data_IF_249338340654
#
_entry.id   IF_249338340654
#
_cell.length_a   1.000
_cell.length_b   1.000
_cell.length_c   1.000
_cell.angle_alpha   90.00
_cell.angle_beta   90.00
_cell.angle_gamma   90.00
#
_symmetry.space_group_name_H-M   'P 1'
#
loop_
_entity.id
_entity.type
_entity.pdbx_description
1 polymer ?
#
# COMPACT_ATOMS: atom_id res chain seq x y z
N UNK A 1 6.76 -0.73 10.82
CA UNK A 1 8.44 -0.13 10.22
C UNK A 1 9.36 -0.75 10.64
N UNK A 2 10.13 -2.23 9.44
CA UNK A 2 11.16 -2.42 9.68
C UNK A 2 12.38 -1.65 9.09
N UNK A 3 13.62 -2.47 9.49
CA UNK A 3 14.61 -1.49 8.91
C UNK A 3 15.40 -2.65 7.70
N UNK A 4 15.66 -2.39 7.01
CA UNK A 4 16.26 -3.37 5.33
C UNK A 4 17.63 -2.61 5.21
N UNK A 5 18.71 -3.12 5.50
CA UNK A 5 20.18 -2.77 5.16
C UNK A 5 20.65 -3.37 3.85
N UNK A 6 21.13 -2.31 2.97
CA UNK A 6 21.50 -2.24 1.44
C UNK A 6 23.01 -1.98 1.21
N UNK A 7 23.20 -2.57 0.45
CA UNK A 7 24.52 -2.44 -0.15
C UNK A 7 24.60 -0.51 -0.58
N UNK A 8 25.88 -0.27 -0.33
CA UNK A 8 26.12 0.93 -1.34
C UNK A 8 25.73 1.17 -2.77
N UNK A 9 25.07 2.19 -2.97
CA UNK A 9 23.96 2.35 -4.00
C UNK A 9 23.04 1.76 -4.70
N UNK A 10 22.59 0.87 -3.93
CA UNK A 10 21.41 0.21 -4.05
C UNK A 10 20.45 1.17 -4.34
N UNK A 11 19.52 0.42 -5.42
CA UNK A 11 18.07 1.47 -5.93
C UNK A 11 17.22 0.91 -5.53
N UNK A 12 15.82 2.15 -5.59
CA UNK A 12 14.81 1.08 -5.21
C UNK A 12 13.93 0.17 -6.12
N UNK A 13 13.87 -0.10 -6.85
CA UNK A 13 14.06 -1.53 -7.72
C UNK A 13 14.73 -2.71 -6.82
N UNK A 14 16.03 -2.55 -6.15
CA UNK A 14 16.73 -3.64 -5.51
C UNK A 14 15.71 -4.11 -4.29
N UNK A 15 15.07 -3.09 -3.73
CA UNK A 15 13.81 -3.34 -2.53
C UNK A 15 12.23 -4.16 -3.06
N UNK A 16 12.18 -3.70 -4.34
CA UNK A 16 10.86 -3.84 -4.69
C UNK A 16 11.03 -5.65 -5.73
N UNK A 17 12.29 -5.71 -6.01
CA UNK A 17 12.46 -6.99 -6.62
C UNK A 17 12.18 -8.04 -5.02
N UNK A 18 13.07 -7.65 -3.87
CA UNK A 18 13.26 -8.47 -3.05
C UNK A 18 12.09 -8.66 -2.11
N UNK A 19 11.37 -7.92 -1.85
CA UNK A 19 9.87 -7.72 -0.98
C UNK A 19 9.45 -8.50 -2.00
N UNK A 20 9.05 -8.76 -3.16
CA UNK A 20 8.17 -9.35 -3.76
C UNK A 20 8.09 -10.86 -3.47
N UNK A 21 9.38 -11.10 -3.03
CA UNK A 21 9.03 -12.92 -2.74
C UNK A 21 9.04 -12.37 -1.51
N UNK A 22 8.76 -12.13 -0.96
CA UNK A 22 7.75 -12.00 0.90
C UNK A 22 6.57 -11.95 0.96
N UNK A 23 6.17 -12.70 1.32
CA UNK A 23 4.96 -13.14 1.43
C UNK A 23 3.45 -11.94 1.99
N UNK A 24 4.08 -11.31 2.77
CA UNK A 24 3.81 -9.97 3.25
C UNK A 24 3.58 -8.70 2.32
N UNK A 25 4.09 -8.50 1.13
CA UNK A 25 4.05 -7.62 0.02
C UNK A 25 3.37 -8.41 -0.85
N UNK A 26 2.25 -7.72 -1.36
CA UNK A 26 1.57 -8.71 -2.34
C UNK A 26 2.36 -8.56 -3.82
N UNK A 27 3.03 -9.62 -4.18
CA UNK A 27 3.89 -9.24 -5.22
C UNK A 27 2.95 -9.02 -6.87
N UNK A 28 1.28 -9.43 -6.44
CA UNK A 28 0.52 -8.88 -7.76
C UNK A 28 -0.56 -7.75 -7.48
N UNK A 29 0.15 -6.95 -6.64
CA UNK A 29 -0.53 -5.58 -6.68
C UNK A 29 0.33 -4.86 -6.94
N UNK A 30 -0.26 -3.61 -7.73
CA UNK A 30 0.79 -2.36 -8.09
C UNK A 30 0.95 -1.79 -7.06
N UNK A 31 2.24 -1.71 -6.61
CA UNK A 31 2.60 -1.13 -5.68
C UNK A 31 2.91 0.62 -5.69
N UNK A 32 2.31 1.34 -5.16
CA UNK A 32 2.53 2.89 -5.40
C UNK A 32 3.67 3.45 -4.13
N UNK A 33 5.24 2.85 -4.81
CA UNK A 33 5.98 3.56 -3.95
C UNK A 33 6.26 4.75 -3.65
N UNK A 34 6.87 5.16 -2.18
CA UNK A 34 6.94 7.00 -2.01
C UNK A 34 8.04 6.52 -1.59
N UNK A 35 9.16 7.20 -1.55
CA UNK A 35 10.41 7.46 -0.96
C UNK A 35 10.21 9.29 -0.23
N UNK A 36 10.77 9.01 1.15
CA UNK A 36 10.26 9.72 2.06
C UNK A 36 9.33 10.95 2.06
N UNK A 37 7.58 9.92 1.87
CA UNK A 37 6.72 10.80 1.59
C UNK A 37 6.11 11.48 0.28
N UNK A 38 7.15 11.17 -0.88
CA UNK A 38 7.40 12.13 -2.42
C UNK A 38 7.41 10.48 -2.89
N UNK A 39 6.18 10.42 -4.04
CA UNK A 39 5.75 9.57 -5.00
C UNK A 39 7.29 9.48 -5.79
N UNK A 40 7.35 8.34 -5.94
CA UNK A 40 8.77 7.78 -6.69
C UNK A 40 8.43 8.04 -8.12
N UNK A 41 9.36 8.55 -8.92
CA UNK A 41 9.19 8.71 -10.45
C UNK A 41 10.11 8.29 -11.24
N UNK A 42 11.38 7.86 -10.47
CA UNK A 42 12.40 6.59 -11.48
C UNK A 42 12.54 5.74 -10.22
N UNK A 43 12.27 4.76 -10.26
CA UNK A 43 12.94 3.77 -9.78
C UNK A 43 14.53 3.25 -9.50
N UNK A 44 15.21 3.57 -10.49
CA UNK A 44 16.43 3.78 -10.72
C UNK A 44 17.32 4.34 -9.51
N UNK A 45 17.00 5.49 -8.81
CA UNK A 45 16.83 6.50 -7.87
C UNK A 45 17.53 5.82 -7.16
N UNK A 46 19.21 5.84 -6.24
CA UNK A 46 19.72 5.63 -5.47
C UNK A 46 19.43 5.98 -4.46
N UNK A 47 18.76 4.91 -2.99
CA UNK A 47 18.79 5.01 -1.92
C UNK A 47 19.81 5.98 -1.13
N UNK A 48 19.91 6.31 -0.14
CA UNK A 48 20.75 6.68 0.61
C UNK A 48 20.37 6.71 2.14
N UNK A 49 21.22 6.36 2.86
CA UNK A 49 20.91 5.87 4.48
C UNK A 49 20.12 7.06 5.07
N UNK A 50 18.77 6.40 6.00
CA UNK A 50 18.09 7.03 6.59
C UNK A 50 16.63 7.76 5.58
N UNK A 51 16.97 6.89 4.10
CA UNK A 51 15.85 7.24 3.49
C UNK A 51 14.71 6.03 3.86
N UNK A 52 13.46 6.62 3.96
CA UNK A 52 12.16 5.87 4.00
C UNK A 52 11.85 5.35 2.87
N UNK A 53 11.20 4.54 2.78
CA UNK A 53 10.21 3.70 1.84
C UNK A 53 8.97 3.51 1.96
N UNK A 54 8.01 4.16 1.84
CA UNK A 54 6.60 3.36 1.80
C UNK A 54 5.64 2.77 0.36
N UNK A 55 5.47 1.37 1.05
CA UNK A 55 5.12 0.60 0.02
C UNK A 55 3.27 0.69 0.01
N UNK A 56 2.81 1.41 -0.67
CA UNK A 56 1.01 1.49 -0.39
C UNK A 56 0.70 0.74 -1.67
N UNK A 57 -0.13 -0.42 -1.28
CA UNK A 57 -0.47 -1.03 -2.33
C UNK A 57 -1.79 -0.30 -3.17
N UNK A 58 -1.99 -0.66 -4.20
CA UNK A 58 -2.77 0.01 -5.42
C UNK A 58 -3.98 -0.79 -4.90
N UNK A 59 -4.99 -0.17 -4.31
CA UNK A 59 -6.77 -0.78 -3.63
C UNK A 59 -7.11 -0.45 -4.95
N UNK A 60 -7.75 -1.74 -5.67
CA UNK A 60 -8.47 -1.78 -7.19
C UNK A 60 -9.90 -0.72 -6.37
N UNK A 61 -10.02 -0.33 -8.08
CA UNK A 61 -11.77 0.64 -8.00
C UNK A 61 -12.80 -0.16 -7.40
N UNK A 62 -12.35 -1.60 -7.96
CA UNK A 62 -13.75 -3.07 -7.30
C UNK A 62 -13.91 -2.89 -6.07
N UNK A 63 -13.16 -2.93 -5.40
CA UNK A 63 -12.54 -3.03 -3.91
C UNK A 63 -13.17 -1.91 -3.57
N UNK A 64 -13.03 -0.85 -3.55
CA UNK A 64 -13.60 0.48 -3.31
C UNK A 64 -15.29 0.46 -3.31
N UNK A 65 -15.70 -0.07 -4.46
CA UNK A 65 -17.36 -0.27 -4.83
C UNK A 65 -17.74 -1.12 -3.84
N UNK A 66 -17.45 -2.44 -3.77
CA UNK A 66 -17.75 -3.47 -2.65
C UNK A 66 -17.83 -2.90 -1.12
N UNK A 67 -16.29 -2.35 -0.87
CA UNK A 67 -16.65 -1.39 1.04
C UNK A 67 -17.38 -0.42 0.93
N UNK A 68 -17.90 0.08 -0.20
CA UNK A 68 -18.78 1.35 -0.14
C UNK A 68 -20.13 0.74 -0.05
N UNK A 69 -20.66 -0.05 -0.11
CA UNK A 69 -21.90 -0.64 -0.10
C UNK A 69 -21.51 -1.63 0.92
N UNK A 70 -20.90 -2.35 1.87
CA UNK A 70 -20.84 -2.79 2.91
C UNK A 70 -21.04 -2.08 3.68
N UNK A 71 -20.49 -0.31 3.53
CA UNK A 71 -20.77 0.22 4.29
C UNK A 71 -22.32 0.95 4.46
N UNK A 72 -22.38 0.93 3.37
CA UNK A 72 -23.91 1.68 3.60
C UNK A 72 -25.24 0.70 3.84
N UNK A 73 -24.81 -0.51 3.45
CA UNK A 73 -25.99 -1.48 4.20
C UNK A 73 -25.41 -1.95 5.34
N UNK A 74 -24.55 -1.70 6.96
CA UNK A 74 -24.36 -1.19 7.65
C UNK A 74 -25.12 -0.47 8.42
N UNK A 75 -25.23 1.01 7.66
CA UNK A 75 -26.38 2.29 8.02
C UNK A 75 -27.27 1.83 7.92
N UNK A 76 -27.90 1.18 6.55
CA UNK A 76 -29.09 1.16 6.27
C UNK A 76 -29.70 0.29 7.29
N UNK A 77 -29.45 -0.80 7.60
CA UNK A 77 -29.33 -1.90 9.01
C UNK A 77 -29.97 -1.25 9.74
N UNK A 78 -28.86 -0.29 10.09
CA UNK A 78 -28.84 0.60 11.53
C UNK A 78 -30.18 1.91 11.92
N UNK A 79 -30.31 1.96 10.74
CA UNK A 79 -31.65 3.18 10.51
C UNK A 79 -33.03 1.99 10.25
N UNK A 80 -33.34 0.63 9.65
CA UNK A 80 -34.42 -0.27 9.95
C UNK A 80 -34.39 -0.60 11.43
N UNK A 81 -33.56 -0.69 12.30
CA UNK A 81 -33.63 -0.86 13.45
C UNK A 81 -34.01 0.36 14.62
N UNK A 82 -34.07 1.25 14.19
CA UNK A 82 -34.41 2.51 15.02
C UNK A 82 -35.42 2.92 14.23
N UNK A 83 -36.27 2.13 13.23
CA UNK A 83 -37.30 2.71 13.22
C UNK A 83 -38.45 1.78 13.23
N UNK A 84 -38.14 1.12 13.89
CA UNK A 84 -39.27 -0.65 14.95
C UNK A 84 -38.96 -0.13 16.26
N UNK A 85 -38.47 0.84 16.68
CA UNK A 85 -38.77 1.66 18.11
C UNK A 85 -39.79 1.65 18.78
#
# INVERSE_FOLDING_TARGET
MSVQEFPANSVLMDLLEKDGQDDSVPAKEELRPRLNGLPVVDPHRKLKMGDVVELTPSIPDKSLTEYREEIRRMFDSDLTFARRG
#
